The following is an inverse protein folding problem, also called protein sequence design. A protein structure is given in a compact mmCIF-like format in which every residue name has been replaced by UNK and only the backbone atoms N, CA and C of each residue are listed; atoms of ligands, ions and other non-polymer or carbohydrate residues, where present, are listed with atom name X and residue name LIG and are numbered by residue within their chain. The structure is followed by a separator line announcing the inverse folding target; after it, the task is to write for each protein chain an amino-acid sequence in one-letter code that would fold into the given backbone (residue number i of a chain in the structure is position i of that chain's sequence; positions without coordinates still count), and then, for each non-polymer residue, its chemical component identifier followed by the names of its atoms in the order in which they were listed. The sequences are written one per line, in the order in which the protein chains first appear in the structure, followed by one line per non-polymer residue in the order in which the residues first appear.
data_IF_279432457824
#
_entry.id   IF_279432457824
#
_cell.length_a   1.000
_cell.length_b   1.000
_cell.length_c   1.000
_cell.angle_alpha   90.00
_cell.angle_beta   90.00
_cell.angle_gamma   90.00
#
_symmetry.space_group_name_H-M   'P 1'
#
loop_
_entity.id
_entity.type
_entity.pdbx_description
1 polymer ?
#
# COMPACT_ATOMS: atom_id res chain seq x y z
N UNK A 1 -4.85 12.72 36.08
CA UNK A 1 -5.59 11.29 35.82
C UNK A 1 -4.84 11.09 34.36
N UNK A 2 -3.98 10.19 33.77
CA UNK A 2 -4.03 9.25 32.82
C UNK A 2 -5.20 9.00 32.37
N UNK A 3 -5.78 9.37 31.04
CA UNK A 3 -6.24 8.60 30.37
C UNK A 3 -6.24 7.13 29.80
N UNK A 4 -6.24 6.09 30.62
CA UNK A 4 -6.12 4.94 30.20
C UNK A 4 -6.63 4.42 29.22
N UNK A 5 -8.05 4.85 29.12
CA UNK A 5 -9.00 4.38 28.09
C UNK A 5 -8.79 5.06 26.64
N UNK A 6 -8.31 5.88 26.26
CA UNK A 6 -7.72 6.76 25.31
C UNK A 6 -6.48 6.00 24.50
N UNK A 7 -5.68 5.79 25.21
CA UNK A 7 -4.24 5.03 24.66
C UNK A 7 -4.74 3.75 23.49
N UNK A 8 -5.53 2.48 24.29
CA UNK A 8 -6.05 1.78 23.56
C UNK A 8 -6.57 1.89 21.93
N UNK A 9 -7.63 2.77 22.44
CA UNK A 9 -8.31 3.44 21.11
C UNK A 9 -7.80 3.55 19.91
N UNK A 10 -6.67 4.88 20.64
CA UNK A 10 -5.75 5.31 19.36
C UNK A 10 -5.12 4.15 18.71
N UNK A 11 -4.66 3.33 19.29
CA UNK A 11 -3.60 2.41 19.05
C UNK A 11 -4.97 1.23 17.71
N UNK A 12 -5.60 0.64 18.26
CA UNK A 12 -6.64 0.20 17.42
C UNK A 12 -7.27 0.77 15.98
N UNK A 13 -7.26 2.18 16.29
CA UNK A 13 -7.68 2.96 15.00
C UNK A 13 -6.28 3.10 14.04
N UNK A 14 -5.19 3.18 14.54
CA UNK A 14 -4.10 3.38 13.82
C UNK A 14 -3.80 2.16 13.21
N UNK A 15 -3.93 1.03 13.68
CA UNK A 15 -4.01 -0.38 13.28
C UNK A 15 -4.82 -0.52 12.26
N UNK A 16 -6.09 -0.33 12.00
CA UNK A 16 -7.28 -0.70 11.20
C UNK A 16 -6.73 0.51 10.13
N UNK A 17 -6.26 1.52 10.19
CA UNK A 17 -6.71 2.49 9.03
C UNK A 17 -4.81 2.15 8.15
N UNK A 18 -4.00 1.41 9.04
CA UNK A 18 -3.46 1.51 8.38
C UNK A 18 -3.15 0.30 7.24
N UNK A 19 -4.25 -1.11 8.07
CA UNK A 19 -4.24 -2.30 6.84
C UNK A 19 -5.50 -1.85 6.03
N UNK A 20 -6.02 -0.94 6.53
CA UNK A 20 -6.91 -0.40 5.01
C UNK A 20 -6.46 0.19 4.41
N UNK A 21 -5.14 1.49 4.17
CA UNK A 21 -4.52 1.76 3.74
C UNK A 21 -3.62 1.00 2.76
N UNK A 22 -3.25 -0.42 3.00
CA UNK A 22 -2.98 -1.50 2.38
C UNK A 22 -3.72 -1.99 0.99
N UNK A 23 -4.05 -2.58 1.94
CA UNK A 23 -5.70 -3.11 1.48
C UNK A 23 -5.85 -2.01 0.28
N UNK A 24 -6.43 -0.84 0.41
CA UNK A 24 -6.84 0.19 -0.76
C UNK A 24 -5.92 -0.12 -1.42
N UNK A 25 -4.63 0.28 -1.37
CA UNK A 25 -3.51 0.27 -2.19
C UNK A 25 -3.36 -0.62 -3.39
N UNK A 26 -3.26 -2.32 -2.59
CA UNK A 26 -3.18 -3.54 -3.28
C UNK A 26 -4.33 -3.36 -4.53
N UNK A 27 -5.38 -3.01 -4.12
CA UNK A 27 -6.64 -2.97 -5.00
C UNK A 27 -6.37 -1.59 -5.81
N UNK A 28 -6.22 -0.70 -5.82
CA UNK A 28 -5.86 -0.04 -6.52
C UNK A 28 -4.83 -0.05 -7.28
N UNK A 29 -3.63 -0.74 -6.97
CA UNK A 29 -2.67 -1.68 -8.21
C UNK A 29 -3.11 -2.39 -8.88
N UNK A 30 -4.12 -3.07 -8.62
CA UNK A 30 -4.58 -4.28 -9.45
C UNK A 30 -5.79 -3.35 -10.22
N UNK A 31 -6.58 -2.63 -10.13
CA UNK A 31 -6.89 -1.82 -11.00
C UNK A 31 -6.20 -0.71 -11.70
N UNK A 32 -5.58 -0.56 -11.61
CA UNK A 32 -4.63 0.60 -12.52
C UNK A 32 -3.49 -0.37 -13.11
N UNK A 33 -3.71 -1.45 -12.84
CA UNK A 33 -2.61 -2.35 -13.79
C UNK A 33 -3.77 -2.60 -15.38
N UNK A 34 -4.97 -3.01 -14.59
CA UNK A 34 -5.82 -3.62 -15.04
C UNK A 34 -5.99 -2.32 -16.68
N UNK A 35 -6.64 -1.23 -16.16
CA UNK A 35 -6.36 0.10 -16.63
C UNK A 35 -5.97 0.20 -17.38
N UNK A 36 -4.35 0.51 -17.62
CA UNK A 36 -3.03 0.09 -17.87
C UNK A 36 -3.47 -0.70 -19.37
N UNK A 37 -3.45 -2.14 -19.09
CA UNK A 37 -3.80 -2.75 -20.11
C UNK A 37 -4.57 -2.58 -20.98
N UNK A 38 -6.10 -2.49 -20.79
CA UNK A 38 -6.99 -2.20 -21.22
C UNK A 38 -6.87 -1.03 -22.00
N UNK A 39 -5.97 0.12 -21.81
CA UNK A 39 -5.87 1.35 -22.74
C UNK A 39 -4.64 0.88 -23.71
N UNK A 40 -4.04 0.08 -23.49
CA UNK A 40 -2.96 -0.38 -24.23
C UNK A 40 -3.68 -1.29 -25.61
N UNK A 41 -4.56 -1.98 -25.28
CA UNK A 41 -5.31 -2.81 -26.14
C UNK A 41 -6.32 -2.32 -26.73
N UNK A 42 -7.20 -0.96 -26.41
CA UNK A 42 -8.36 -0.49 -26.71
C UNK A 42 -7.40 0.82 -27.71
N UNK A 43 -7.07 1.34 -27.69
CA UNK A 43 -6.64 2.27 -28.25
C UNK A 43 -7.38 3.60 -28.30
N UNK A 44 -8.20 3.69 -27.25
CA UNK A 44 -9.12 5.03 -26.94
C UNK A 44 -8.01 6.03 -26.45
N UNK A 45 -6.74 5.63 -26.03
CA UNK A 45 -5.85 6.72 -25.19
C UNK A 45 -4.33 6.79 -25.75
N UNK A 46 -3.41 7.44 -25.59
CA UNK A 46 -2.45 7.57 -25.90
C UNK A 46 -1.87 6.09 -25.15
N UNK A 47 -0.89 4.92 -26.18
CA UNK A 47 -0.28 3.77 -25.49
C UNK A 47 0.60 3.69 -24.56
N UNK A 48 1.85 4.98 -24.60
CA UNK A 48 2.77 5.50 -23.82
C UNK A 48 2.13 5.98 -22.43
N UNK A 49 1.04 6.09 -22.67
CA UNK A 49 0.14 6.71 -20.96
C UNK A 49 -0.12 5.09 -20.72
N UNK A 50 -0.99 4.24 -21.40
CA UNK A 50 -1.47 3.06 -21.17
C UNK A 50 -0.10 2.49 -20.26
N UNK A 51 1.26 2.09 -20.84
CA UNK A 51 2.23 1.71 -20.30
C UNK A 51 3.01 2.29 -19.07
N UNK A 52 2.32 3.66 -18.76
CA UNK A 52 3.03 4.43 -17.52
C UNK A 52 1.80 3.38 -16.67
N UNK A 53 0.57 3.78 -16.67
CA UNK A 53 0.05 3.49 -15.68
C UNK A 53 -0.60 2.31 -15.35
N UNK A 54 0.12 1.51 -16.12
CA UNK A 54 0.10 -0.57 -16.04
C UNK A 54 1.56 -0.18 -14.81
N UNK A 55 2.71 0.37 -15.33
CA UNK A 55 3.82 0.32 -14.59
C UNK A 55 3.06 0.94 -12.90
N UNK A 56 2.76 1.64 -12.68
CA UNK A 56 2.47 2.36 -11.81
C UNK A 56 1.83 1.43 -11.12
N UNK A 57 0.41 0.46 -11.52
CA UNK A 57 -0.50 -0.09 -10.98
C UNK A 57 0.63 -1.56 -10.35
N UNK A 58 1.00 -1.74 -11.08
CA UNK A 58 2.39 -2.90 -10.57
C UNK A 58 2.71 -2.57 -9.79
N UNK A 59 3.86 -1.00 -9.49
CA UNK A 59 4.48 -1.12 -8.60
C UNK A 59 3.74 -0.21 -7.36
N UNK A 60 2.86 0.09 -7.43
CA UNK A 60 1.97 0.16 -6.27
C UNK A 60 1.24 -1.20 -5.42
N UNK A 61 1.14 -2.37 -6.27
CA UNK A 61 0.64 -3.48 -5.90
C UNK A 61 1.66 -4.20 -4.98
N UNK A 62 2.80 -3.87 -5.40
CA UNK A 62 3.97 -4.67 -4.72
C UNK A 62 4.40 -3.78 -3.85
N UNK A 63 4.32 -2.50 -3.47
CA UNK A 63 4.61 -1.77 -2.80
C UNK A 63 3.48 -2.07 -1.21
N UNK A 64 2.21 -1.94 -1.65
CA UNK A 64 1.54 -2.34 -0.76
C UNK A 64 1.43 -3.74 -0.50
N UNK A 65 1.21 -4.80 -1.29
CA UNK A 65 1.43 -6.03 -0.44
C UNK A 65 2.84 -6.54 0.50
N UNK A 66 3.61 -5.86 -0.41
CA UNK A 66 5.11 -5.76 0.14
C UNK A 66 4.85 -5.44 1.28
N UNK A 67 4.24 -4.48 1.52
CA UNK A 67 4.07 -3.59 2.90
C UNK A 67 3.48 -4.66 3.90
N UNK A 68 1.88 -4.84 3.51
CA UNK A 68 0.62 -5.92 4.24
C UNK A 68 1.29 -7.40 4.49
N UNK A 69 2.41 -7.66 3.79
CA UNK A 69 2.76 -9.08 3.87
C UNK A 69 4.10 -9.06 4.72
N UNK A 70 4.30 -7.61 4.71
CA UNK A 70 6.06 -7.79 6.07
C UNK A 70 7.27 -8.88 4.74
N UNK A 71 7.10 -8.66 3.60
CA UNK A 71 7.88 -9.17 2.50
C UNK A 71 9.88 -8.46 2.68
N UNK A 72 10.77 -9.71 2.50
CA UNK A 72 12.06 -9.74 3.12
C UNK A 72 12.44 -7.99 2.02
N UNK A 73 11.67 -8.01 0.53
CA UNK A 73 12.08 -7.00 -0.50
C UNK A 73 11.94 -5.57 0.12
N UNK A 74 10.65 -5.18 0.30
CA UNK A 74 10.10 -3.98 1.03
C UNK A 74 10.82 -3.83 2.32
N UNK A 75 11.56 -4.73 3.05
CA UNK A 75 11.94 -4.40 4.41
C UNK A 75 13.22 -3.98 3.64
N UNK A 76 13.95 -4.33 2.41
CA UNK A 76 15.18 -3.86 1.60
C UNK A 76 15.16 -2.44 1.16
N UNK A 77 14.31 -2.64 0.46
CA UNK A 77 13.99 -1.29 -0.11
C UNK A 77 13.75 -0.05 0.68
N UNK A 78 13.22 0.07 1.59
CA UNK A 78 12.82 1.05 2.72
C UNK A 78 12.95 1.01 3.87
N UNK A 79 14.20 -0.07 4.11
CA UNK A 79 14.72 -0.53 5.61
C UNK A 79 13.74 -1.04 6.29
N UNK A 80 14.43 -1.80 7.74
CA UNK A 80 13.84 -2.33 8.84
C UNK A 80 13.22 -0.80 9.43
N UNK A 81 12.89 0.03 9.26
CA UNK A 81 12.64 0.89 10.12
C UNK A 81 10.72 1.00 9.89
N UNK A 82 9.99 0.81 11.26
CA UNK A 82 8.95 0.64 11.52
C UNK A 82 8.26 1.77 10.69
N UNK A 83 7.65 1.80 9.70
CA UNK A 83 6.47 2.79 9.36
C UNK A 83 5.31 1.94 9.96
N UNK A 84 5.21 0.72 10.39
CA UNK A 84 4.74 -0.10 11.29
C UNK A 84 5.05 -0.62 12.09
N UNK A 85 4.72 -0.97 13.34
CA UNK A 85 5.02 -1.69 14.50
C UNK A 85 6.33 -1.11 15.43
N UNK A 86 6.63 -0.59 15.91
CA UNK A 86 7.30 0.00 16.52
C UNK A 86 6.42 1.30 17.77
N UNK A 87 6.03 0.42 18.54
CA UNK A 87 5.05 1.48 19.64
C UNK A 87 4.92 0.43 20.61
N UNK A 88 5.71 -0.88 21.15
CA UNK A 88 5.06 -2.23 21.42
C UNK A 88 6.02 -2.58 22.85
N UNK A 89 7.34 -1.36 22.35
CA UNK A 89 8.73 -1.70 23.63
C UNK A 89 8.96 -0.33 23.99
N UNK A 90 7.91 0.24 24.95
CA UNK A 90 8.78 1.20 26.28
C UNK A 90 7.42 2.45 26.63
#
# INVERSE_FOLDING_TARGET
MKNNLLIPITIVFKRFFFTFLDISGILLGFFLTGLGVWIVTGRIVAEELGYLIAFLGVSAFFIHAGHYFNLAITRWIFGSGSYFHKDQDN
#
